data_IF_803903681100
#
_entry.id   IF_803903681100
#
_cell.length_a   1.000
_cell.length_b   1.000
_cell.length_c   1.000
_cell.angle_alpha   90.00
_cell.angle_beta   90.00
_cell.angle_gamma   90.00
#
_symmetry.space_group_name_H-M   'P 1'
#
loop_
_entity.id
_entity.type
_entity.pdbx_description
1 polymer ?
#
# COMPACT_ATOMS: atom_id res chain seq x y z
N UNK A 1 -2.52 6.14 3.66
CA UNK A 1 -3.56 4.95 3.75
C UNK A 1 -3.25 3.24 3.33
N UNK A 2 -3.50 2.86 4.08
CA UNK A 2 -3.27 1.71 4.33
C UNK A 2 -4.53 0.58 3.67
N UNK A 3 -4.24 -0.26 2.48
CA UNK A 3 -5.56 -0.82 1.87
C UNK A 3 -4.71 -2.35 1.39
N UNK A 4 -6.04 -2.77 0.69
CA UNK A 4 -5.42 -4.49 0.69
C UNK A 4 -6.23 -4.47 -1.02
N UNK A 5 -5.04 -5.60 -1.43
CA UNK A 5 -5.90 -5.99 -2.94
C UNK A 5 -5.14 -7.25 -3.71
N UNK A 6 -5.86 -8.13 -4.23
CA UNK A 6 -5.49 -9.12 -5.04
C UNK A 6 -4.59 -9.11 -6.40
N UNK A 7 -3.38 -9.58 -6.52
CA UNK A 7 -2.90 -9.17 -8.09
C UNK A 7 -2.99 -10.86 -8.27
N UNK A 8 -3.30 -10.66 -9.94
CA UNK A 8 -3.10 -11.94 -10.79
C UNK A 8 -1.90 -12.49 -10.86
N UNK A 9 -1.35 -13.52 -10.19
CA UNK A 9 0.03 -14.57 -10.52
C UNK A 9 -0.23 -14.68 -12.19
N UNK A 10 0.81 -14.44 -12.57
CA UNK A 10 1.19 -14.74 -14.66
C UNK A 10 2.31 -15.64 -14.57
N UNK A 11 1.92 -16.80 -15.07
CA UNK A 11 3.25 -17.57 -15.70
C UNK A 11 4.16 -16.99 -16.49
N UNK A 12 5.40 -16.98 -15.88
CA UNK A 12 6.51 -16.80 -16.31
C UNK A 12 6.95 -15.48 -16.06
N UNK A 13 6.05 -14.52 -14.97
CA UNK A 13 5.73 -13.27 -14.86
C UNK A 13 6.98 -12.87 -13.44
N UNK A 14 8.21 -12.59 -13.28
CA UNK A 14 8.90 -12.31 -12.09
C UNK A 14 8.49 -10.90 -11.58
N UNK A 15 8.30 -10.06 -11.96
CA UNK A 15 8.30 -8.49 -11.45
C UNK A 15 6.40 -8.17 -11.80
N UNK A 16 6.10 -7.38 -11.24
CA UNK A 16 4.17 -7.03 -10.88
C UNK A 16 5.28 -4.91 -11.16
N UNK A 17 4.55 -4.43 -11.70
CA UNK A 17 4.69 -3.21 -11.78
C UNK A 17 3.43 -2.24 -11.27
N UNK A 18 3.62 -1.36 -10.20
CA UNK A 18 2.56 -0.54 -9.35
C UNK A 18 2.67 0.82 -9.69
N UNK A 19 1.94 1.70 -10.67
CA UNK A 19 2.64 3.03 -11.40
C UNK A 19 2.06 4.12 -10.29
N UNK A 20 2.60 5.39 -10.04
CA UNK A 20 2.16 6.18 -9.37
C UNK A 20 1.08 6.99 -9.88
N UNK A 21 0.76 7.03 -11.29
CA UNK A 21 -0.29 7.88 -11.82
C UNK A 21 -0.91 6.68 -13.22
N UNK A 22 -1.63 7.12 -13.61
CA UNK A 22 -2.05 6.69 -15.14
C UNK A 22 -1.05 7.50 -15.89
N UNK A 23 -0.59 8.46 -15.74
CA UNK A 23 0.01 9.09 -16.44
C UNK A 23 1.86 8.48 -16.99
N UNK A 24 1.57 7.86 -15.93
CA UNK A 24 3.69 7.13 -15.82
C UNK A 24 3.29 5.55 -16.47
N UNK A 25 2.01 5.29 -16.61
CA UNK A 25 1.69 3.98 -17.37
C UNK A 25 2.16 3.93 -18.88
N UNK A 26 2.99 3.34 -19.14
CA UNK A 26 3.02 3.07 -20.61
C UNK A 26 2.92 2.28 -20.71
N UNK A 27 1.61 0.98 -20.47
CA UNK A 27 1.19 0.13 -21.39
C UNK A 27 2.67 -1.12 -21.29
N UNK A 28 3.02 -0.80 -19.84
CA UNK A 28 4.13 -2.06 -19.43
C UNK A 28 3.25 -4.03 -19.50
N UNK A 29 4.31 -4.31 -19.82
CA UNK A 29 3.33 -5.97 -20.09
C UNK A 29 3.36 -6.30 -18.85
N UNK A 30 4.39 -5.77 -17.71
CA UNK A 30 4.47 -6.06 -16.41
C UNK A 30 3.76 -5.55 -15.61
N UNK A 31 2.87 -4.90 -15.86
CA UNK A 31 1.66 -3.99 -15.34
C UNK A 31 1.09 -5.02 -14.30
N UNK A 32 1.09 -4.48 -13.17
CA UNK A 32 0.25 -5.57 -11.67
C UNK A 32 -1.39 -5.26 -12.05
N UNK A 33 -2.15 -6.55 -12.47
CA UNK A 33 -3.36 -5.94 -12.49
C UNK A 33 -3.76 -6.89 -11.10
N UNK A 34 -5.34 -5.85 -10.84
CA UNK A 34 -6.23 -6.69 -9.34
C UNK A 34 -6.78 -7.07 -9.64
N UNK A 35 -7.85 -8.21 -8.93
CA UNK A 35 -8.65 -9.09 -9.85
C UNK A 35 -9.74 -8.66 -8.95
N UNK A 36 -10.22 -7.45 -8.90
CA UNK A 36 -11.99 -7.35 -8.40
C UNK A 36 -13.09 -8.20 -9.15
N UNK A 37 -13.55 -8.78 -8.69
CA UNK A 37 -14.89 -9.48 -9.38
C UNK A 37 -14.32 -10.23 -10.75
N UNK A 38 -13.43 -10.60 -10.40
CA UNK A 38 -12.46 -11.02 -12.52
C UNK A 38 -12.89 -9.80 -13.12
N UNK A 39 -12.79 -8.77 -12.87
CA UNK A 39 -12.21 -7.31 -13.52
C UNK A 39 -11.44 -6.99 -13.63
N UNK A 40 -9.91 -7.04 -14.59
CA UNK A 40 -8.54 -6.74 -14.36
C UNK A 40 -9.30 -4.96 -13.80
N UNK A 41 -8.29 -4.35 -13.11
CA UNK A 41 -8.24 -3.00 -12.82
C UNK A 41 -7.01 -2.84 -12.30
N UNK A 42 -6.53 -1.50 -13.17
CA UNK A 42 -4.84 -1.39 -12.67
C UNK A 42 -4.86 -0.46 -11.37
N UNK A 43 -3.98 -0.78 -10.28
CA UNK A 43 -3.56 -0.09 -9.04
C UNK A 43 -2.73 1.28 -9.52
N UNK A 44 -2.92 2.26 -9.39
CA UNK A 44 -1.99 3.47 -9.10
C UNK A 44 -1.94 4.03 -7.41
N UNK A 45 -0.70 4.82 -7.41
CA UNK A 45 -0.89 5.54 -6.18
C UNK A 45 -0.02 4.78 -5.15
N UNK A 46 0.16 3.89 -5.26
CA UNK A 46 0.82 2.76 -4.56
C UNK A 46 2.70 3.30 -3.88
N UNK A 47 2.07 3.67 -2.63
CA UNK A 47 4.02 4.07 -2.14
C UNK A 47 4.75 2.83 -1.80
N UNK A 48 4.50 1.92 -1.22
CA UNK A 48 5.33 0.76 -0.81
C UNK A 48 3.73 -0.39 -0.23
N UNK A 49 4.97 -1.82 -0.38
CA UNK A 49 4.02 -3.04 0.02
C UNK A 49 4.64 -3.08 1.47
N UNK A 50 3.58 -3.27 2.75
CA UNK A 50 3.74 -4.05 3.74
C UNK A 50 4.00 -5.88 3.74
N UNK A 51 2.68 -6.10 3.29
CA UNK A 51 3.21 -7.88 3.40
C UNK A 51 2.30 -7.99 2.07
N UNK A 52 2.92 -9.24 2.12
CA UNK A 52 1.95 -9.98 0.61
C UNK A 52 1.86 -11.45 0.90
N UNK A 53 0.95 -12.25 0.51
CA UNK A 53 0.32 -13.62 1.13
C UNK A 53 0.27 -14.42 -0.15
N UNK A 54 0.28 -15.42 -0.63
CA UNK A 54 0.04 -16.33 -1.63
C UNK A 54 -0.87 -16.78 -1.53
N UNK A 55 -2.31 -16.55 -2.10
CA UNK A 55 -3.73 -17.02 -2.12
C UNK A 55 -3.98 -17.77 -3.37
N UNK A 56 -4.54 -19.14 -2.40
CA UNK A 56 -5.01 -20.81 -3.42
C UNK A 56 -6.20 -20.42 -3.31
N UNK A 57 -7.35 -20.96 -4.38
CA UNK A 57 -8.49 -20.81 -4.33
C UNK A 57 -9.12 -20.03 -4.35
N UNK A 58 -8.74 -18.57 -5.40
CA UNK A 58 -9.26 -17.57 -5.91
C UNK A 58 -10.55 -17.17 -5.59
N UNK A 59 -11.37 -18.25 -6.07
CA UNK A 59 -12.56 -18.23 -6.91
C UNK A 59 -13.65 -19.25 -5.48
N UNK A 60 -12.83 -19.37 -4.81
CA UNK A 60 -14.05 -20.63 -3.77
C UNK A 60 -14.21 -20.08 -2.89
N UNK A 61 -15.05 -20.40 -1.88
CA UNK A 61 -15.15 -20.31 -0.23
C UNK A 61 -14.14 -20.70 0.62
N UNK A 62 -13.45 -21.26 0.16
CA UNK A 62 -12.35 -22.21 0.74
C UNK A 62 -11.04 -21.50 0.17
N UNK A 63 -10.82 -20.21 0.48
CA UNK A 63 -9.52 -19.85 0.32
C UNK A 63 -8.05 -20.02 1.54
N UNK A 64 -6.98 -20.19 1.07
CA UNK A 64 -6.32 -20.17 1.58
C UNK A 64 -4.57 -19.25 1.48
N UNK A 65 -4.61 -18.58 2.37
CA UNK A 65 -3.52 -17.57 2.21
C UNK A 65 -2.17 -18.04 3.18
N UNK A 66 -1.13 -18.35 2.58
CA UNK A 66 0.30 -18.58 2.85
C UNK A 66 1.01 -16.95 2.56
N UNK A 67 2.06 -16.59 3.85
CA UNK A 67 2.54 -15.51 3.78
C UNK A 67 3.89 -15.90 3.19
N UNK A 68 3.69 -15.05 2.60
CA UNK A 68 5.43 -14.77 2.02
C UNK A 68 6.49 -13.58 2.37
N UNK A 69 7.60 -14.03 2.52
CA UNK A 69 8.79 -13.37 3.23
C UNK A 69 9.04 -12.36 2.11
N UNK A 70 9.38 -11.08 2.43
CA UNK A 70 10.10 -9.62 2.42
C UNK A 70 11.11 -10.01 2.40
N UNK A 71 11.86 -10.11 0.82
CA UNK A 71 13.56 -10.34 1.41
C UNK A 71 14.13 -8.82 0.98
N UNK A 72 15.75 -8.75 1.31
CA UNK A 72 16.14 -7.06 1.07
C UNK A 72 16.97 -7.34 -0.33
N UNK A 73 17.49 -6.57 -1.26
CA UNK A 73 18.04 -6.43 -2.30
C UNK A 73 19.22 -7.29 -2.56
N UNK A 74 20.26 -7.25 -1.18
CA UNK A 74 21.37 -8.01 -0.93
C UNK A 74 20.74 -9.97 -1.23
N UNK A 75 19.53 -10.28 -0.50
CA UNK A 75 19.40 -10.99 -0.49
C UNK A 75 18.79 -11.98 -2.30
N UNK A 76 17.93 -10.91 -2.64
CA UNK A 76 17.05 -11.22 -3.56
C UNK A 76 18.69 -11.55 -4.80
N UNK A 77 19.54 -10.48 -5.34
CA UNK A 77 21.15 -10.15 -5.65
C UNK A 77 22.31 -11.68 -5.62
N UNK A 78 21.57 -11.78 -3.81
CA UNK A 78 22.43 -13.74 -3.82
C UNK A 78 21.67 -14.93 -4.46
N UNK A 79 20.64 -14.45 -5.18
CA UNK A 79 19.47 -16.23 -5.64
C UNK A 79 20.09 -16.30 -6.95
N UNK A 80 20.51 -17.79 -6.36
CA UNK A 80 20.55 -18.27 -7.78
C UNK A 80 19.23 -18.88 -8.68
N UNK A 81 19.67 -18.25 -9.88
CA UNK A 81 18.40 -18.97 -10.76
C UNK A 81 16.75 -18.32 -10.58
N UNK A 82 17.57 -17.19 -10.95
CA UNK A 82 15.83 -15.54 -10.42
C UNK A 82 14.75 -16.73 -11.67
N UNK A 83 14.87 -17.06 -12.68
CA UNK A 83 13.76 -17.74 -13.63
C UNK A 83 13.20 -19.08 -13.09
N UNK A 84 13.71 -19.43 -11.70
CA UNK A 84 12.71 -20.94 -11.50
C UNK A 84 11.37 -20.77 -11.23
N UNK A 85 11.00 -21.82 -11.98
CA UNK A 85 9.54 -21.17 -11.90
C UNK A 85 9.16 -22.24 -10.50
N UNK A 86 7.98 -21.76 -9.88
CA UNK A 86 7.55 -22.87 -8.73
C UNK A 86 6.42 -21.86 -8.18
N UNK A 87 5.95 -22.60 -6.77
CA UNK A 87 4.94 -21.48 -5.92
C UNK A 87 5.83 -20.25 -5.32
N UNK A 88 5.73 -19.30 -5.64
CA UNK A 88 6.02 -17.98 -4.93
C UNK A 88 6.36 -17.75 -2.98
N UNK A 89 7.46 -17.77 -2.84
CA UNK A 89 7.54 -17.87 -1.35
C UNK A 89 8.35 -16.67 -1.04
N UNK A 90 8.25 -15.61 -1.65
CA UNK A 90 9.70 -14.60 -1.23
C UNK A 90 9.03 -13.48 -1.94
N UNK A 91 9.69 -12.02 -1.69
CA UNK A 91 9.43 -10.77 -2.38
C UNK A 91 10.37 -10.10 -2.08
N UNK A 92 10.38 -9.44 -3.12
CA UNK A 92 11.45 -8.19 -3.27
C UNK A 92 10.66 -6.70 -3.46
N UNK A 93 10.98 -5.46 -2.93
CA UNK A 93 10.51 -4.57 -3.44
C UNK A 93 10.94 -3.14 -3.64
N UNK A 94 11.30 -2.83 -5.00
CA UNK A 94 11.82 -1.54 -5.07
C UNK A 94 11.01 -0.65 -5.65
N UNK A 95 11.29 0.88 -5.17
CA UNK A 95 10.71 2.18 -5.20
C UNK A 95 11.27 2.92 -6.05
N UNK A 96 10.57 2.79 -7.14
CA UNK A 96 11.11 3.66 -8.10
C UNK A 96 10.56 5.16 -8.40
N UNK A 97 11.17 6.31 -8.99
CA UNK A 97 9.96 7.73 -9.38
C UNK A 97 8.79 7.63 -9.80
N UNK A 98 8.78 6.68 -10.23
CA UNK A 98 7.63 6.62 -11.75
C UNK A 98 6.67 5.35 -10.73
N UNK A 99 7.15 3.98 -9.98
CA UNK A 99 6.28 3.11 -10.00
C UNK A 99 7.12 2.18 -9.09
N UNK A 100 6.42 1.60 -7.71
CA UNK A 100 6.83 0.42 -7.05
C UNK A 100 6.89 -0.97 -7.89
N UNK A 101 7.94 -1.83 -7.96
CA UNK A 101 8.21 -2.81 -8.30
C UNK A 101 7.80 -3.91 -7.57
N UNK A 102 7.31 -4.99 -7.46
CA UNK A 102 7.28 -5.97 -6.68
C UNK A 102 8.14 -7.13 -7.44
N UNK A 103 9.28 -7.64 -6.94
CA UNK A 103 9.93 -9.05 -7.75
C UNK A 103 9.48 -10.02 -6.76
N UNK A 104 8.78 -11.22 -7.51
CA UNK A 104 8.38 -12.84 -6.73
C UNK A 104 9.55 -13.60 -6.84
N UNK A 105 9.41 -14.96 -5.62
CA UNK A 105 10.76 -15.75 -6.27
C UNK A 105 10.17 -16.73 -5.30
N UNK A 106 10.26 -18.16 -5.88
CA UNK A 106 10.15 -18.41 -7.11
C UNK A 106 9.35 -17.71 -7.93
N UNK A 107 9.71 -17.59 -9.74
CA UNK A 107 8.94 -17.12 -10.63
C UNK A 107 7.55 -17.89 -10.75
N UNK A 108 6.45 -17.58 -10.88
CA UNK A 108 5.58 -18.16 -10.53
C UNK A 108 5.43 -19.51 -12.04
N UNK A 109 4.85 -20.27 -11.74
CA UNK A 109 4.56 -21.67 -12.27
C UNK A 109 3.33 -21.56 -13.38
N UNK A 110 2.68 -22.44 -13.74
CA UNK A 110 1.22 -22.70 -14.63
C UNK A 110 0.17 -23.15 -13.36
N UNK A 111 0.69 -23.51 -12.03
CA UNK A 111 0.05 -23.64 -11.23
C UNK A 111 0.13 -22.44 -10.26
N UNK A 112 0.96 -21.68 -10.29
CA UNK A 112 0.92 -20.71 -9.39
C UNK A 112 -0.16 -19.59 -10.41
N UNK A 113 -0.25 -19.74 -11.12
CA UNK A 113 -0.95 -18.29 -12.24
C UNK A 113 -2.27 -18.65 -12.04
N UNK A 114 -2.64 -19.55 -11.63
CA UNK A 114 -4.33 -20.23 -10.94
C UNK A 114 -4.76 -19.12 -9.97
N UNK A 115 -3.72 -18.67 -9.26
CA UNK A 115 -3.82 -18.48 -7.94
C UNK A 115 -3.11 -16.69 -8.16
N UNK A 116 -3.59 -15.95 -6.38
CA UNK A 116 -3.32 -14.50 -6.34
C UNK A 116 -2.34 -14.59 -5.44
N UNK A 117 -1.64 -13.30 -5.51
CA UNK A 117 -0.54 -12.76 -4.49
C UNK A 117 -1.64 -11.48 -3.71
N UNK A 118 -1.88 -11.48 -2.95
CA UNK A 118 -2.75 -10.75 -1.96
C UNK A 118 -1.87 -10.09 -1.39
N UNK A 119 -1.85 -8.64 -1.30
CA UNK A 119 -0.92 -7.06 -0.75
C UNK A 119 -1.79 -6.52 0.42
N UNK A 120 -1.02 -6.07 1.14
CA UNK A 120 -1.35 -4.84 1.80
C UNK A 120 -0.46 -3.72 1.80
N UNK A 121 -1.12 -2.88 0.99
CA UNK A 121 -0.05 -1.50 0.45
C UNK A 121 -0.27 -0.22 0.94
N UNK A 122 0.54 0.31 1.14
CA UNK A 122 0.22 2.08 1.57
C UNK A 122 0.38 2.91 0.16
N UNK A 123 -1.12 3.21 0.15
CA UNK A 123 -1.56 4.35 -0.93
C UNK A 123 -1.18 5.53 -0.78
N UNK A 124 -0.64 6.62 -1.48
CA UNK A 124 -0.62 7.94 -1.35
C UNK A 124 -2.36 8.37 -1.47
N UNK A 125 -1.96 9.28 -0.80
CA UNK A 125 -3.77 10.44 -0.73
C UNK A 125 -3.50 11.10 -2.05
N UNK A 126 -4.56 11.17 -2.59
CA UNK A 126 -4.76 11.88 -3.91
C UNK A 126 -5.39 13.20 -3.51
N UNK A 127 -5.23 14.18 -4.18
CA UNK A 127 -5.14 15.62 -3.84
C UNK A 127 -6.42 15.63 -4.51
N UNK A 128 -7.50 16.46 -4.34
CA UNK A 128 -9.10 16.35 -4.75
C UNK A 128 -8.60 16.98 -6.35
N UNK A 129 -7.94 17.57 -6.51
CA UNK A 129 -7.22 17.91 -8.47
C UNK A 129 -8.34 19.20 -9.00
N UNK A 130 -9.80 18.97 -8.33
CA UNK A 130 -10.70 19.71 -9.05
C UNK A 130 -11.18 20.60 -7.86
N UNK A 131 -12.04 21.59 -8.20
CA UNK A 131 -13.11 21.97 -7.06
C UNK A 131 -14.37 20.89 -6.69
N UNK A 132 -14.48 20.47 -7.64
CA UNK A 132 -16.13 19.43 -7.96
C UNK A 132 -15.50 17.68 -6.87
N UNK A 133 -14.22 17.83 -7.03
CA UNK A 133 -14.11 16.58 -6.69
C UNK A 133 -13.69 16.33 -4.61
N UNK A 134 -14.06 15.13 -4.43
CA UNK A 134 -13.75 14.93 -3.24
C UNK A 134 -12.70 14.62 -2.43
N UNK A 135 -11.92 14.94 -1.67
CA UNK A 135 -10.70 15.04 -0.85
C UNK A 135 -10.70 12.94 -0.97
N UNK A 136 -9.46 12.58 -0.91
CA UNK A 136 -9.25 11.06 -0.26
C UNK A 136 -8.81 11.37 0.96
N UNK A 137 -8.83 12.01 1.86
CA UNK A 137 -8.67 12.32 3.18
C UNK A 137 -9.85 11.89 4.01
N UNK A 138 -9.31 10.61 5.51
CA UNK A 138 -10.45 9.94 6.01
C UNK A 138 -11.58 11.26 7.05
N UNK A 139 -12.58 11.02 7.06
CA UNK A 139 -13.53 11.99 7.88
C UNK A 139 -12.69 12.28 9.18
N UNK A 140 -11.96 11.46 10.00
CA UNK A 140 -11.14 11.91 11.22
C UNK A 140 -10.51 12.95 11.10
N UNK A 141 -9.95 13.42 9.75
CA UNK A 141 -8.62 14.30 9.68
C UNK A 141 -9.94 15.56 9.40
N UNK A 142 -10.54 15.71 8.95
CA UNK A 142 -11.56 16.81 8.52
C UNK A 142 -11.15 17.95 8.83
N UNK A 143 -11.83 17.79 10.18
CA UNK A 143 -11.41 19.02 11.43
C UNK A 143 -10.26 19.60 11.92
N UNK A 144 -8.90 18.66 11.39
CA UNK A 144 -7.80 19.01 11.53
C UNK A 144 -7.28 19.58 10.40
N UNK A 145 -7.66 19.60 9.10
CA UNK A 145 -7.66 19.90 8.24
C UNK A 145 -8.06 21.12 8.20
N UNK A 146 -9.25 21.46 8.64
CA UNK A 146 -10.11 23.37 9.19
C UNK A 146 -9.35 23.71 9.81
N UNK A 147 -9.01 23.65 11.20
CA UNK A 147 -7.87 24.18 11.97
C UNK A 147 -6.88 24.61 11.53
N UNK A 148 -6.42 23.09 10.74
CA UNK A 148 -4.90 23.79 9.80
C UNK A 148 -4.87 24.73 9.38
N UNK A 149 -6.27 25.05 8.35
CA UNK A 149 -6.50 26.01 7.22
C UNK A 149 -6.41 27.32 7.65
N UNK A 150 -7.58 27.05 8.92
CA UNK A 150 -7.81 28.40 9.61
C UNK A 150 -6.41 29.04 10.05
N UNK A 151 -4.95 28.08 10.83
CA UNK A 151 -4.12 28.28 11.55
C UNK A 151 -2.88 29.44 10.16
N UNK A 152 -2.86 28.88 8.95
CA UNK A 152 -2.16 28.88 7.98
C UNK A 152 -2.87 30.24 7.70
N UNK A 153 -4.22 30.26 7.22
CA UNK A 153 -5.04 31.93 7.23
C UNK A 153 -4.75 32.86 7.62
N UNK A 154 -4.47 32.47 9.63
CA UNK A 154 -4.24 33.94 10.81
C UNK A 154 -2.92 34.33 10.35
N UNK A 155 -1.89 33.57 9.69
CA UNK A 155 -0.80 33.92 9.87
C UNK A 155 -0.36 34.77 8.47
N UNK A 156 -1.48 34.96 7.57
CA UNK A 156 -1.11 36.33 6.18
C UNK A 156 -2.28 37.09 7.30
N UNK A 157 -3.17 36.78 7.53
CA UNK A 157 -4.49 37.96 7.65
C UNK A 157 -4.16 38.11 8.71
N UNK A 158 -4.73 38.01 10.17
CA UNK A 158 -4.39 38.27 11.38
C UNK A 158 -3.33 37.21 12.23
N UNK A 159 -1.96 37.94 12.47
CA UNK A 159 -1.23 37.01 13.15
C UNK A 159 -1.27 37.20 14.90
N UNK A 160 -2.41 37.98 15.28
CA UNK A 160 -2.74 38.09 16.91
C UNK A 160 -3.15 36.73 17.26
N UNK A 161 -3.92 35.86 16.13
CA UNK A 161 -4.76 34.81 16.68
C UNK A 161 -4.12 33.52 16.21
N UNK A 162 -2.27 33.89 15.74
CA UNK A 162 -1.66 33.08 15.29
C UNK A 162 -1.43 31.25 16.00
N UNK A 163 -1.24 32.12 17.03
CA UNK A 163 -0.84 31.21 18.44
C UNK A 163 -1.85 30.22 18.46
N UNK A 164 -3.05 30.62 19.02
CA UNK A 164 -4.44 30.46 19.26
C UNK A 164 -4.74 29.15 18.53
N UNK A 165 -4.92 29.51 17.24
CA UNK A 165 -4.94 28.68 16.16
C UNK A 165 -3.87 27.32 15.70
N UNK A 166 -2.51 27.73 16.38
CA UNK A 166 -1.81 26.69 16.34
C UNK A 166 -2.28 25.35 17.72
N UNK A 167 -2.69 25.99 18.64
CA UNK A 167 -2.56 25.14 19.36
C UNK A 167 -3.85 24.37 18.96
N UNK A 168 -5.16 24.77 18.99
CA UNK A 168 -6.43 24.18 18.36
C UNK A 168 -5.96 23.33 17.31
N UNK A 169 -4.96 23.66 15.95
CA UNK A 169 -4.80 22.65 15.26
C UNK A 169 -3.82 21.37 15.58
N UNK A 170 -3.04 21.75 16.37
CA UNK A 170 -2.33 20.46 17.37
C UNK A 170 -3.02 19.76 18.25
N UNK A 171 -4.02 20.13 18.87
CA UNK A 171 -4.96 19.47 19.28
C UNK A 171 -5.87 18.36 18.42
N UNK A 172 -6.33 18.54 17.78
CA UNK A 172 -7.17 18.10 16.40
C UNK A 172 -6.43 16.78 15.78
N UNK A 173 -4.98 17.66 15.20
CA UNK A 173 -3.87 16.68 14.68
C UNK A 173 -3.60 15.43 15.86
N UNK A 174 -3.49 15.80 17.01
CA UNK A 174 -3.07 14.69 18.10
C UNK A 174 -4.33 13.43 18.11
N UNK A 175 -5.16 14.10 17.91
CA UNK A 175 -6.84 13.33 18.39
C UNK A 175 -6.87 12.71 17.16
N UNK A 176 -6.99 12.76 15.56
CA UNK A 176 -6.89 12.44 14.60
C UNK A 176 -5.86 11.25 14.49
N UNK A 177 -4.43 11.32 14.93
CA UNK A 177 -3.89 10.53 14.91
C UNK A 177 -3.82 9.38 15.86
N UNK A 178 -4.56 10.10 17.35
CA UNK A 178 -4.68 8.45 18.14
C UNK A 178 -5.85 7.89 17.77
N UNK A 179 -6.81 8.47 17.11
CA UNK A 179 -8.10 7.76 16.41
C UNK A 179 -7.42 6.70 15.40
N UNK A 180 -6.44 7.12 14.39
CA UNK A 180 -5.88 6.58 12.98
C UNK A 180 -5.06 4.96 13.44
N UNK A 181 -4.31 5.47 14.71
CA UNK A 181 -3.96 4.47 15.41
C UNK A 181 -4.04 3.18 15.91
N UNK A 182 -3.78 2.07 15.68
CA UNK A 182 -4.36 0.60 16.13
C UNK A 182 -4.39 0.70 17.49
N UNK A 183 -4.99 0.23 18.16
CA UNK A 183 -4.76 0.42 19.51
C UNK A 183 -4.45 -1.28 20.26
N UNK A 184 -3.67 -1.96 19.38
CA UNK A 184 -3.12 -3.82 19.69
C UNK A 184 -2.47 -3.12 21.43
N UNK A 185 -2.96 -3.95 22.45
CA UNK A 185 -2.87 -4.18 23.77
C UNK A 185 -1.70 -5.41 23.39
N UNK A 186 -0.78 -4.91 23.87
CA UNK A 186 0.50 -6.04 23.79
C UNK A 186 0.48 -6.19 25.79
N UNK A 187 0.40 -7.47 25.23
CA UNK A 187 0.27 -8.39 26.82
C UNK A 187 1.83 -8.83 26.79
N UNK A 188 2.80 -8.25 27.92
CA UNK A 188 4.05 -8.89 28.09
C UNK A 188 3.99 -9.61 29.13
N UNK A 189 3.76 -11.48 28.95
CA UNK A 189 3.61 -11.98 29.86
C UNK A 189 5.37 -12.12 30.28
N UNK A 190 5.70 -11.72 31.51
CA UNK A 190 7.05 -12.01 32.39
C UNK A 190 7.10 -13.68 32.04
N UNK A 191 8.32 -14.07 31.12
CA UNK A 191 9.03 -15.51 31.40
C UNK A 191 9.42 -15.80 33.00
N UNK A 192 8.79 -16.54 33.54
CA UNK A 192 9.78 -17.03 34.81
C UNK A 192 10.46 -18.32 34.49
N UNK A 193 11.82 -17.88 35.25
CA UNK A 193 12.79 -18.71 34.97
C UNK A 193 12.77 -19.68 36.01
#
# INVERSE_FOLDING_TARGET
>A
QLQETNIDLVEGQAEYHFFRSAADDTSDSNRAQATTNQTPSTIYGMDDVLEATYRTNRTQTTQNDTAMSKIDRSTYSALSGKLTKGQPSQYYVQRFIDRVTVTVYPTPDSTAASSDMRIYYIKRIEDAGAFTNASDVPYRFVPCMVSGLAYYLAQKFNPELTNILKVSYDEELNRALKEDGSSTSTFLTPRAY
#
